data_IF_405537695114
#
_entry.id   IF_405537695114
#
_cell.length_a   1.000
_cell.length_b   1.000
_cell.length_c   1.000
_cell.angle_alpha   90.00
_cell.angle_beta   90.00
_cell.angle_gamma   90.00
#
_symmetry.space_group_name_H-M   'P 1'
#
loop_
_entity.id
_entity.type
_entity.pdbx_description
1 polymer ?
#
# COMPACT_ATOMS: atom_id res chain seq x y z
N UNK A 1 -55.91 -16.90 -10.56
CA UNK A 1 -54.99 -16.29 -9.63
C UNK A 1 -53.69 -15.93 -10.57
N UNK A 2 -53.49 -15.16 -11.29
CA UNK A 2 -52.08 -15.19 -11.29
C UNK A 2 -51.16 -14.37 -11.01
N UNK A 3 -50.29 -15.00 -10.28
CA UNK A 3 -49.23 -14.08 -9.37
C UNK A 3 -47.83 -13.50 -10.17
N UNK A 4 -48.19 -11.91 -10.17
CA UNK A 4 -47.30 -11.21 -11.08
C UNK A 4 -45.82 -11.69 -10.02
N UNK A 5 -45.08 -11.87 -10.85
CA UNK A 5 -43.64 -11.91 -10.27
C UNK A 5 -42.72 -10.41 -10.71
N UNK A 6 -42.54 -9.54 -9.32
CA UNK A 6 -42.00 -8.22 -9.15
C UNK A 6 -40.64 -8.72 -10.24
N UNK A 7 -40.28 -7.77 -11.00
CA UNK A 7 -38.86 -7.84 -11.82
C UNK A 7 -37.80 -7.14 -11.01
N UNK A 8 -37.20 -7.32 -10.16
CA UNK A 8 -36.15 -6.75 -8.96
C UNK A 8 -35.14 -6.40 -10.17
N UNK A 9 -35.57 -4.44 -10.34
CA UNK A 9 -34.46 -3.79 -10.96
C UNK A 9 -32.72 -4.24 -10.82
N UNK A 10 -32.20 -4.81 -11.39
CA UNK A 10 -30.29 -5.15 -11.39
C UNK A 10 -29.99 -4.09 -11.31
N UNK A 11 -29.82 -2.84 -10.48
CA UNK A 11 -29.50 -1.97 -10.79
C UNK A 11 -27.89 -1.48 -11.72
N UNK A 12 -27.73 -1.12 -12.44
CA UNK A 12 -26.64 -0.46 -12.40
C UNK A 12 -25.98 0.10 -11.47
N UNK A 13 -24.65 -0.28 -10.72
CA UNK A 13 -23.76 -0.02 -10.09
C UNK A 13 -23.24 1.38 -10.74
N UNK A 14 -23.74 2.48 -10.63
CA UNK A 14 -23.13 3.80 -11.08
C UNK A 14 -22.04 3.69 -10.03
N UNK A 15 -20.67 3.77 -10.80
CA UNK A 15 -19.69 3.59 -10.44
C UNK A 15 -18.93 5.03 -10.26
N UNK A 16 -19.05 5.28 -8.71
CA UNK A 16 -19.16 6.59 -8.10
C UNK A 16 -17.84 6.46 -7.73
N UNK A 17 -17.09 7.41 -7.97
CA UNK A 17 -15.87 7.97 -7.13
C UNK A 17 -15.66 7.42 -5.55
N UNK A 18 -14.75 6.75 -4.88
CA UNK A 18 -14.42 7.05 -3.61
C UNK A 18 -14.62 8.23 -2.53
N UNK A 19 -13.78 9.08 -3.14
CA UNK A 19 -13.66 10.51 -3.03
C UNK A 19 -15.17 10.93 -3.05
N UNK A 20 -15.83 10.67 -4.20
CA UNK A 20 -17.10 11.08 -3.63
C UNK A 20 -18.27 10.86 -2.07
N UNK A 21 -17.93 9.59 -2.30
CA UNK A 21 -18.61 8.68 -1.14
C UNK A 21 -17.80 9.04 0.39
N UNK A 22 -16.65 9.11 0.47
CA UNK A 22 -15.85 9.97 1.33
C UNK A 22 -16.97 11.75 1.73
N UNK A 23 -17.16 12.22 0.79
CA UNK A 23 -17.61 13.57 0.86
C UNK A 23 -18.92 13.60 1.35
N UNK A 24 -20.15 12.58 1.36
CA UNK A 24 -21.31 11.84 1.05
C UNK A 24 -21.12 11.65 2.53
N UNK A 25 -20.53 10.72 3.13
CA UNK A 25 -20.40 9.98 4.21
C UNK A 25 -20.48 11.43 5.40
N UNK A 26 -18.76 12.04 5.24
CA UNK A 26 -18.42 13.70 5.86
C UNK A 26 -19.69 14.10 5.90
N UNK A 27 -20.58 14.37 5.05
CA UNK A 27 -21.86 15.70 5.02
C UNK A 27 -22.88 14.92 5.87
N UNK A 28 -23.17 13.71 6.07
CA UNK A 28 -24.15 12.95 6.88
C UNK A 28 -23.71 13.04 8.17
N UNK A 29 -22.52 12.83 8.38
CA UNK A 29 -22.13 13.04 10.07
C UNK A 29 -21.84 14.70 10.42
N UNK A 30 -21.96 16.23 9.12
CA UNK A 30 -22.14 17.18 9.77
C UNK A 30 -20.49 17.51 10.14
N UNK A 31 -19.76 16.94 9.06
CA UNK A 31 -18.45 17.10 9.57
C UNK A 31 -17.78 18.31 8.45
N UNK A 32 -17.69 19.63 9.35
CA UNK A 32 -16.85 20.10 8.31
C UNK A 32 -15.29 19.96 7.19
N UNK A 33 -15.65 19.91 5.95
CA UNK A 33 -14.33 19.90 5.23
C UNK A 33 -12.99 20.11 5.56
N UNK A 34 -12.74 21.10 6.23
CA UNK A 34 -11.53 21.66 6.89
C UNK A 34 -10.91 21.10 7.87
N UNK A 35 -11.67 20.37 8.76
CA UNK A 35 -12.20 19.57 10.03
C UNK A 35 -11.39 18.45 9.42
N UNK A 36 -12.29 17.44 8.63
CA UNK A 36 -11.56 16.34 7.96
C UNK A 36 -10.00 16.56 6.85
N UNK A 37 -9.84 17.18 6.62
CA UNK A 37 -8.70 17.57 5.95
C UNK A 37 -7.54 18.09 6.81
N UNK A 38 -7.68 18.63 7.71
CA UNK A 38 -6.76 18.75 9.06
C UNK A 38 -6.74 17.43 9.63
N UNK A 39 -7.64 17.09 9.64
CA UNK A 39 -7.56 15.52 10.48
C UNK A 39 -6.92 14.69 10.14
N UNK A 40 -6.86 14.82 8.12
CA UNK A 40 -5.90 13.51 7.48
C UNK A 40 -4.73 13.87 7.08
N UNK A 41 -4.17 15.14 7.34
CA UNK A 41 -2.94 15.84 6.75
C UNK A 41 -3.29 16.18 5.36
N UNK A 42 -4.10 16.10 4.90
CA UNK A 42 -4.29 16.37 3.35
C UNK A 42 -4.67 17.94 2.80
N UNK A 43 -3.53 18.18 2.01
CA UNK A 43 -3.68 19.62 1.49
C UNK A 43 -5.14 19.62 0.82
N UNK A 44 -6.04 20.68 1.14
CA UNK A 44 -7.17 21.60 0.26
C UNK A 44 -6.84 21.45 -1.35
N UNK A 45 -5.77 21.84 -1.88
CA UNK A 45 -5.63 21.65 -3.19
C UNK A 45 -5.60 20.02 -3.33
N UNK A 46 -4.81 18.90 -2.43
CA UNK A 46 -4.84 17.92 -3.08
C UNK A 46 -6.36 17.01 -2.83
N UNK A 47 -7.15 17.46 -2.01
CA UNK A 47 -8.27 17.07 -2.62
C UNK A 47 -8.91 17.57 -3.28
N UNK A 48 -8.95 19.08 -4.07
CA UNK A 48 -10.15 19.33 -4.64
C UNK A 48 -9.42 18.89 -6.46
N UNK A 49 -8.47 18.54 -6.89
CA UNK A 49 -7.86 17.62 -6.99
C UNK A 49 -8.36 16.43 -7.50
N UNK A 50 -8.28 15.71 -6.09
CA UNK A 50 -9.10 14.03 -5.99
C UNK A 50 -10.18 14.77 -6.50
N UNK A 51 -10.82 15.25 -6.16
CA UNK A 51 -12.55 15.64 -6.57
C UNK A 51 -12.82 15.99 -7.95
N UNK A 52 -11.75 16.92 -8.79
CA UNK A 52 -12.07 17.20 -10.04
C UNK A 52 -11.90 15.60 -10.83
N UNK A 53 -10.89 14.78 -10.27
CA UNK A 53 -10.65 13.32 -10.94
C UNK A 53 -9.58 13.96 -12.07
N UNK A 54 -8.41 14.98 -11.30
CA UNK A 54 -7.26 14.83 -12.17
C UNK A 54 -6.50 14.51 -11.93
N UNK A 55 -6.32 13.76 -10.57
CA UNK A 55 -5.31 12.61 -10.16
C UNK A 55 -6.64 11.94 -9.13
N UNK A 56 -5.95 10.64 -9.89
CA UNK A 56 -6.48 8.73 -8.86
C UNK A 56 -6.34 8.94 -7.29
N UNK A 57 -6.86 8.63 -6.56
CA UNK A 57 -6.81 8.88 -5.23
C UNK A 57 -6.30 7.81 -5.18
N UNK A 58 -4.78 7.94 -4.17
CA UNK A 58 -3.93 6.96 -3.53
C UNK A 58 -4.82 5.85 -2.42
N UNK A 59 -4.91 4.60 -2.80
CA UNK A 59 -5.50 4.01 -0.89
C UNK A 59 -4.83 4.36 -0.10
N UNK A 60 -3.72 5.14 0.34
CA UNK A 60 -3.76 5.39 1.64
C UNK A 60 -3.92 7.23 2.19
N UNK A 61 -4.37 7.50 1.25
CA UNK A 61 -4.86 9.27 0.83
C UNK A 61 -6.67 8.43 1.54
N UNK A 62 -7.18 7.80 0.98
CA UNK A 62 -8.68 7.21 1.00
C UNK A 62 -8.61 6.50 2.79
N UNK A 63 -7.26 5.83 2.91
CA UNK A 63 -7.36 5.47 4.37
C UNK A 63 -7.27 6.18 5.51
N UNK A 64 -7.00 7.39 5.29
CA UNK A 64 -6.14 8.68 5.88
C UNK A 64 -7.59 8.98 6.14
N UNK A 65 -8.11 10.01 5.26
CA UNK A 65 -9.37 10.15 4.74
C UNK A 65 -10.85 9.72 6.01
N UNK A 66 -10.71 8.46 5.82
CA UNK A 66 -12.01 7.62 6.12
C UNK A 66 -11.51 7.40 7.58
N UNK A 67 -10.15 6.85 8.15
CA UNK A 67 -9.70 7.02 9.69
C UNK A 67 -10.01 8.86 10.27
N UNK A 68 -9.78 9.74 9.35
CA UNK A 68 -10.12 10.73 10.02
C UNK A 68 -11.40 11.36 10.06
N UNK A 69 -12.47 10.84 9.43
CA UNK A 69 -13.73 10.78 9.46
C UNK A 69 -14.36 9.75 10.61
N UNK A 70 -13.72 8.61 10.72
CA UNK A 70 -14.13 7.77 12.00
C UNK A 70 -13.68 8.75 13.72
N UNK A 71 -12.69 9.06 13.77
CA UNK A 71 -12.02 9.63 14.31
C UNK A 71 -12.86 11.34 15.04
N UNK A 72 -13.10 12.00 13.77
CA UNK A 72 -14.14 13.17 14.03
C UNK A 72 -15.69 12.74 14.79
N UNK A 73 -16.24 11.61 14.12
CA UNK A 73 -17.64 11.47 14.63
C UNK A 73 -17.57 11.04 15.86
N UNK A 74 -16.29 10.83 16.43
CA UNK A 74 -16.30 9.68 17.97
C UNK A 74 -16.43 8.12 17.56
N UNK A 75 -16.12 8.12 16.77
CA UNK A 75 -16.45 5.99 16.09
C UNK A 75 -15.38 5.55 17.19
N UNK A 76 -15.49 4.80 17.96
CA UNK A 76 -14.28 4.21 18.72
C UNK A 76 -12.93 3.47 17.64
N UNK A 77 -12.14 3.61 17.74
CA UNK A 77 -11.39 3.23 16.45
C UNK A 77 -11.44 1.64 16.43
N UNK A 78 -11.61 1.31 15.10
CA UNK A 78 -11.66 -0.49 14.79
C UNK A 78 -10.26 -1.04 16.01
N UNK A 79 -10.66 -2.17 16.67
CA UNK A 79 -9.76 -2.83 17.56
C UNK A 79 -8.63 -3.21 17.05
N UNK A 80 -6.86 -3.44 17.17
CA UNK A 80 -6.55 -3.31 16.49
C UNK A 80 -6.09 -4.65 16.52
N UNK A 81 -5.93 -5.01 14.92
CA UNK A 81 -5.59 -6.76 14.05
C UNK A 81 -4.74 -7.46 15.54
N UNK A 82 -5.16 -8.71 16.01
CA UNK A 82 -3.95 -9.57 16.45
C UNK A 82 -3.03 -9.82 16.19
N UNK A 83 -1.71 -9.90 16.82
CA UNK A 83 -0.44 -9.59 16.01
C UNK A 83 -0.33 -10.81 15.43
N UNK A 84 -1.16 -11.99 15.46
CA UNK A 84 -0.67 -13.45 14.51
C UNK A 84 -1.22 -12.88 13.55
N UNK A 85 -2.41 -11.98 13.31
CA UNK A 85 -2.73 -11.42 11.94
C UNK A 85 -2.12 -10.43 10.94
N UNK A 86 -1.73 -9.52 11.96
CA UNK A 86 -0.41 -8.61 11.28
C UNK A 86 0.90 -9.49 10.77
N UNK A 87 1.46 -10.46 11.87
CA UNK A 87 2.51 -11.48 10.92
C UNK A 87 2.11 -12.36 10.06
N UNK A 88 1.10 -13.01 9.91
CA UNK A 88 0.57 -13.55 8.77
C UNK A 88 0.29 -12.47 7.51
N UNK A 89 -0.27 -12.01 7.71
CA UNK A 89 -0.41 -10.38 6.56
C UNK A 89 0.69 -10.29 6.12
N UNK A 90 2.12 -9.60 6.84
CA UNK A 90 3.16 -9.42 6.37
C UNK A 90 3.87 -10.78 5.79
N UNK A 91 4.02 -11.71 6.30
CA UNK A 91 4.59 -12.82 5.61
C UNK A 91 3.76 -13.36 4.61
N UNK A 92 2.54 -13.33 4.24
CA UNK A 92 1.93 -13.23 3.26
C UNK A 92 2.21 -12.69 1.78
N UNK A 93 2.35 -10.97 2.35
CA UNK A 93 2.56 -10.26 0.93
C UNK A 93 4.12 -10.15 1.15
N UNK A 94 5.26 -10.42 1.97
CA UNK A 94 6.34 -10.74 1.65
C UNK A 94 6.81 -11.73 0.82
N UNK A 95 6.09 -13.35 0.59
CA UNK A 95 6.09 -14.22 -0.23
C UNK A 95 5.67 -14.05 -1.86
N UNK A 96 4.63 -13.33 -1.94
CA UNK A 96 4.31 -12.24 -3.05
C UNK A 96 4.93 -11.60 -3.81
N UNK A 97 5.56 -10.64 -2.72
CA UNK A 97 6.42 -10.01 -3.27
C UNK A 97 8.11 -10.82 -3.93
N UNK A 98 8.28 -12.02 -3.22
CA UNK A 98 9.58 -12.38 -3.31
C UNK A 98 9.21 -13.07 -4.43
N UNK A 99 8.36 -13.51 -4.77
CA UNK A 99 7.65 -14.07 -6.27
C UNK A 99 7.86 -12.91 -7.63
N UNK A 100 7.09 -11.92 -7.39
CA UNK A 100 7.22 -10.52 -8.07
C UNK A 100 8.89 -10.14 -8.43
N UNK A 101 9.21 -9.93 -7.44
CA UNK A 101 10.72 -9.27 -7.79
C UNK A 101 11.72 -10.79 -7.82
N UNK A 102 11.16 -11.92 -8.02
CA UNK A 102 12.36 -12.95 -8.37
C UNK A 102 13.43 -12.96 -7.29
N UNK A 103 12.90 -12.48 -5.98
CA UNK A 103 13.62 -13.01 -4.65
C UNK A 103 13.51 -14.53 -4.40
N UNK A 104 14.66 -14.63 -4.31
CA UNK A 104 14.48 -16.32 -2.66
C UNK A 104 13.80 -15.74 -1.51
N UNK A 105 12.43 -16.63 -1.45
CA UNK A 105 11.47 -16.53 -0.14
C UNK A 105 12.47 -16.92 1.10
N UNK A 106 13.35 -17.99 0.88
CA UNK A 106 14.00 -17.84 1.90
C UNK A 106 15.23 -16.93 2.49
N UNK A 107 15.44 -16.39 1.73
CA UNK A 107 16.08 -14.85 1.79
C UNK A 107 15.30 -14.04 2.42
N UNK A 108 14.40 -13.81 1.48
CA UNK A 108 13.00 -12.74 2.49
C UNK A 108 12.28 -12.98 3.91
N UNK A 109 11.99 -14.38 4.09
CA UNK A 109 12.09 -14.84 4.99
C UNK A 109 12.92 -14.93 6.13
N UNK A 110 14.13 -15.25 6.22
CA UNK A 110 15.23 -15.46 7.11
C UNK A 110 15.32 -14.25 8.00
N UNK A 111 16.17 -14.98 9.15
CA UNK A 111 16.65 -13.74 9.86
C UNK A 111 17.54 -13.03 8.91
N UNK A 112 17.57 -11.23 9.31
CA UNK A 112 18.56 -10.65 8.52
C UNK A 112 20.14 -10.33 9.03
N UNK A 113 20.29 -11.52 9.92
CA UNK A 113 21.62 -11.30 11.02
C UNK A 113 22.92 -10.78 10.25
N UNK A 114 23.04 -11.05 8.91
CA UNK A 114 23.95 -10.51 7.96
C UNK A 114 23.24 -9.41 6.82
N UNK A 115 24.08 -8.52 6.89
CA UNK A 115 23.72 -7.69 5.79
C UNK A 115 24.55 -7.42 4.95
N UNK A 116 24.58 -7.79 3.52
CA UNK A 116 24.98 -8.01 2.36
C UNK A 116 24.62 -7.30 1.23
N UNK A 117 24.87 -6.11 1.33
CA UNK A 117 24.44 -5.07 0.56
C UNK A 117 25.45 -4.73 -0.95
N UNK A 118 26.28 -5.46 -1.14
CA UNK A 118 26.55 -5.73 -2.69
C UNK A 118 25.98 -6.78 -3.50
N UNK A 119 25.55 -7.82 -2.67
CA UNK A 119 24.37 -8.71 -3.03
C UNK A 119 23.51 -8.39 -4.07
N UNK A 120 22.99 -9.27 -5.14
CA UNK A 120 21.91 -8.72 -5.83
C UNK A 120 20.25 -9.42 -5.41
N UNK A 121 20.79 -10.45 -5.08
CA UNK A 121 20.03 -11.67 -4.45
C UNK A 121 19.31 -11.00 -2.82
N UNK A 122 20.21 -10.88 -2.22
CA UNK A 122 19.80 -9.84 -1.00
C UNK A 122 19.27 -8.43 -0.72
N UNK A 123 19.84 -7.66 -1.70
CA UNK A 123 18.91 -6.64 -1.96
C UNK A 123 17.40 -6.95 -2.68
N UNK A 124 17.20 -7.57 -3.79
CA UNK A 124 15.62 -8.12 -4.11
C UNK A 124 15.44 -8.03 -2.84
N UNK A 125 15.44 -9.30 -1.73
CA UNK A 125 14.93 -9.96 -0.28
C UNK A 125 14.55 -8.70 0.33
N UNK A 126 15.54 -8.02 0.56
CA UNK A 126 15.91 -6.70 1.32
C UNK A 126 14.17 -5.62 0.43
N UNK A 127 14.19 -5.55 -0.73
CA UNK A 127 13.18 -4.55 -1.09
C UNK A 127 12.00 -5.45 -1.04
N UNK A 128 11.45 -6.55 -1.24
CA UNK A 128 10.68 -7.91 -0.68
C UNK A 128 9.97 -7.35 0.69
N UNK A 129 11.02 -7.54 2.23
CA UNK A 129 10.51 -6.79 3.03
C UNK A 129 10.24 -5.27 3.16
N UNK A 130 10.52 -4.70 2.77
CA UNK A 130 10.29 -3.44 2.55
C UNK A 130 8.95 -2.99 2.09
N UNK A 131 8.62 -3.25 1.21
CA UNK A 131 7.52 -3.47 0.82
C UNK A 131 6.06 -3.98 1.36
N UNK A 132 6.90 -5.20 2.05
CA UNK A 132 5.75 -6.15 2.46
C UNK A 132 5.81 -5.14 3.89
N UNK A 133 6.47 -4.87 4.99
CA UNK A 133 6.35 -3.62 5.83
C UNK A 133 5.63 -2.65 5.79
N UNK A 134 5.33 -2.04 4.58
CA UNK A 134 4.68 -0.89 3.81
C UNK A 134 3.41 -0.68 3.80
N UNK A 135 3.00 -2.37 2.84
CA UNK A 135 1.57 -2.90 2.57
C UNK A 135 0.99 -3.44 3.91
N UNK A 136 1.62 -4.03 5.00
CA UNK A 136 1.33 -4.47 6.62
C UNK A 136 0.79 -2.89 6.81
N UNK A 137 1.85 -2.21 7.01
CA UNK A 137 1.68 -0.96 7.61
C UNK A 137 -0.06 -0.02 6.64
N UNK A 138 0.04 -0.11 5.81
CA UNK A 138 -1.36 1.05 4.98
C UNK A 138 -2.22 0.05 5.14
N UNK A 139 -2.38 -1.07 4.77
CA UNK A 139 -3.70 -2.11 4.74
C UNK A 139 -4.20 -2.17 6.20
N UNK A 140 -3.14 -3.02 7.02
CA UNK A 140 -3.96 -3.30 8.04
C UNK A 140 -4.46 -1.72 8.74
N UNK A 141 -3.07 -1.12 8.45
CA UNK A 141 -3.32 0.27 9.37
C UNK A 141 -2.89 0.49 10.69
N UNK A 142 -2.07 -0.98 11.09
CA UNK A 142 -1.06 -1.26 12.22
C UNK A 142 -0.48 0.21 12.58
N UNK A 143 0.29 0.66 13.83
CA UNK A 143 1.54 1.19 14.26
C UNK A 143 3.03 0.73 13.82
N UNK A 144 3.81 1.62 13.36
CA UNK A 144 4.85 0.30 13.22
C UNK A 144 6.01 -0.27 14.49
N UNK A 145 5.13 0.03 15.74
CA UNK A 145 5.50 -0.49 17.09
C UNK A 145 4.68 -1.65 16.81
N UNK A 146 3.51 -2.04 16.83
CA UNK A 146 2.39 -2.97 16.44
C UNK A 146 3.15 -4.11 15.98
N UNK A 147 3.33 -3.25 14.27
CA UNK A 147 3.99 -4.20 13.02
C UNK A 147 5.09 -4.52 13.55
N UNK A 148 6.45 -4.24 14.16
CA UNK A 148 7.29 -4.62 15.03
C UNK A 148 7.59 -5.71 15.55
N UNK A 149 6.52 -5.52 16.75
CA UNK A 149 6.38 -6.64 17.87
C UNK A 149 5.70 -7.60 17.19
N UNK A 150 4.97 -7.28 16.31
CA UNK A 150 4.01 -8.43 15.34
C UNK A 150 5.14 -9.81 14.61
N UNK A 151 6.01 -8.82 13.57
CA UNK A 151 6.88 -10.13 13.14
C UNK A 151 8.45 -10.04 13.70
N UNK A 152 8.59 -9.69 15.36
CA UNK A 152 9.79 -9.59 15.94
C UNK A 152 10.92 -9.31 15.49
N UNK A 153 10.45 -8.06 14.98
CA UNK A 153 11.72 -6.89 14.37
C UNK A 153 11.77 -5.39 15.22
N UNK A 154 12.51 -4.75 15.05
CA UNK A 154 12.64 -3.03 15.80
C UNK A 154 11.82 -2.26 15.14
N UNK A 155 11.14 -1.41 15.93
CA UNK A 155 10.19 -0.07 15.16
C UNK A 155 10.97 0.51 14.04
N UNK A 156 12.21 0.93 14.63
CA UNK A 156 13.13 1.58 13.47
C UNK A 156 13.65 1.02 12.23
N UNK A 157 13.57 -0.48 12.27
CA UNK A 157 13.69 -0.91 10.49
C UNK A 157 12.33 -1.06 10.34
N UNK A 158 11.23 -0.78 10.83
CA UNK A 158 9.57 -0.79 9.99
C UNK A 158 9.49 0.46 9.79
N UNK A 159 10.27 1.85 10.68
CA UNK A 159 9.78 2.72 10.03
C UNK A 159 10.96 2.97 9.08
N UNK A 160 11.87 2.65 9.25
CA UNK A 160 13.26 3.02 7.47
C UNK A 160 12.65 2.53 6.60
N UNK A 161 12.20 1.20 6.82
CA UNK A 161 12.35 0.32 5.59
C UNK A 161 10.40 1.10 4.94
N UNK A 162 9.55 1.37 5.49
CA UNK A 162 8.24 2.47 5.00
C UNK A 162 8.71 3.46 4.77
N UNK A 163 9.25 4.53 4.94
CA UNK A 163 10.00 5.53 4.62
C UNK A 163 10.48 5.36 3.28
N UNK A 164 11.72 4.43 3.00
CA UNK A 164 12.12 3.84 2.11
C UNK A 164 11.21 4.02 0.72
N UNK A 165 10.28 2.78 1.41
CA UNK A 165 8.89 2.81 0.23
C UNK A 165 8.36 4.13 0.06
N UNK A 166 7.81 4.69 0.62
CA UNK A 166 7.76 6.56 0.30
C UNK A 166 8.35 7.23 -0.67
N UNK A 167 9.69 7.44 -0.23
CA UNK A 167 10.66 8.13 -0.96
C UNK A 167 10.79 7.30 -2.74
N UNK A 168 10.57 6.28 -3.03
CA UNK A 168 10.44 5.57 -4.15
C UNK A 168 8.63 5.45 -4.69
N UNK A 169 7.82 5.87 -3.93
CA UNK A 169 6.57 5.89 -4.62
C UNK A 169 6.72 6.72 -6.38
N UNK A 170 7.05 7.72 -6.23
CA UNK A 170 7.12 8.48 -7.74
C UNK A 170 7.73 7.25 -8.82
N UNK A 171 7.82 5.97 -8.62
CA UNK A 171 8.93 5.04 -9.14
C UNK A 171 7.46 4.06 -9.77
N UNK A 172 6.62 4.58 -10.66
CA UNK A 172 5.25 4.33 -11.70
C UNK A 172 5.39 2.23 -11.53
N UNK A 173 6.48 1.37 -11.64
CA UNK A 173 6.59 0.34 -11.44
C UNK A 173 6.57 -0.07 -10.53
N UNK A 174 6.49 0.21 -9.18
CA UNK A 174 7.04 0.35 -7.76
C UNK A 174 5.22 0.36 -7.37
N UNK A 175 4.83 1.35 -7.80
CA UNK A 175 3.22 1.52 -7.38
C UNK A 175 2.60 0.46 -7.93
N UNK A 176 2.54 0.10 -9.26
CA UNK A 176 1.40 -0.85 -9.55
C UNK A 176 2.24 -2.21 -8.97
N UNK A 177 3.14 -2.46 -8.40
CA UNK A 177 3.58 -3.80 -7.99
C UNK A 177 3.47 -3.44 -6.77
N UNK A 178 3.16 -2.60 -5.67
CA UNK A 178 2.35 -2.38 -4.73
C UNK A 178 0.73 -2.33 -4.60
N UNK A 179 0.13 -1.88 -5.48
CA UNK A 179 -1.34 -2.18 -5.82
C UNK A 179 -1.59 -3.69 -6.37
N UNK A 180 -0.85 -4.41 -7.09
CA UNK A 180 -1.02 -5.74 -7.46
C UNK A 180 -1.10 -6.37 -6.29
N UNK A 181 -0.29 -6.56 -5.63
CA UNK A 181 0.05 -7.27 -4.30
C UNK A 181 -1.02 -6.67 -3.58
N UNK A 182 -1.64 -5.59 -2.98
CA UNK A 182 -2.66 -4.97 -2.09
C UNK A 182 -3.98 -5.84 -2.87
N UNK A 183 -4.21 -5.89 -3.97
CA UNK A 183 -5.40 -6.51 -4.70
C UNK A 183 -5.39 -7.76 -4.23
N UNK A 184 -4.18 -8.74 -4.43
CA UNK A 184 -4.45 -10.17 -4.40
C UNK A 184 -4.38 -10.29 -3.14
N UNK A 185 -3.67 -9.96 -1.91
CA UNK A 185 -4.07 -9.95 -0.56
C UNK A 185 -5.31 -9.75 -0.16
N UNK A 186 -5.91 -8.84 -0.65
CA UNK A 186 -7.11 -8.41 -0.28
C UNK A 186 -8.73 -9.38 -1.64
N UNK A 187 -8.00 -10.51 -2.14
CA UNK A 187 -8.94 -11.10 -3.06
C UNK A 187 -9.22 -10.58 -4.11
N UNK A 188 -9.01 -9.04 -4.46
CA UNK A 188 -9.60 -8.08 -5.43
C UNK A 188 -8.81 -8.34 -6.63
N UNK A 189 -9.61 -8.32 -7.59
CA UNK A 189 -9.11 -8.12 -9.26
C UNK A 189 -7.78 -7.04 -9.21
N UNK A 190 -6.61 -7.23 -9.23
CA UNK A 190 -5.81 -6.15 -9.81
C UNK A 190 -6.20 -5.53 -10.82
N UNK A 191 -5.92 -3.96 -10.92
CA UNK A 191 -6.70 -3.32 -12.27
C UNK A 191 -5.84 -3.95 -13.51
N UNK A 192 -6.54 -4.43 -14.55
CA UNK A 192 -6.30 -4.20 -15.36
C UNK A 192 -4.89 -3.95 -16.36
N UNK A 193 -3.66 -4.34 -16.17
CA UNK A 193 -2.67 -3.59 -16.17
C UNK A 193 -2.80 -3.86 -18.10
N UNK A 194 -2.60 -2.72 -18.78
CA UNK A 194 -2.74 -2.90 -20.21
C UNK A 194 -1.38 -3.35 -20.82
N UNK A 195 -0.02 -3.43 -19.66
CA UNK A 195 1.32 -4.26 -20.58
C UNK A 195 1.62 -4.87 -19.01
N UNK A 196 1.92 -6.19 -19.10
CA UNK A 196 2.79 -6.64 -17.63
C UNK A 196 3.63 -5.89 -17.74
N UNK A 197 4.12 -5.74 -16.34
CA UNK A 197 6.00 -5.27 -16.48
C UNK A 197 7.06 -5.84 -16.95
N UNK A 198 8.04 -5.46 -17.71
CA UNK A 198 9.11 -6.73 -17.54
C UNK A 198 9.68 -7.61 -16.85
N UNK A 199 9.43 -8.59 -16.58
CA UNK A 199 9.86 -9.83 -15.58
C UNK A 199 11.13 -9.44 -14.93
N UNK A 200 11.80 -8.49 -15.81
CA UNK A 200 13.36 -8.80 -15.37
C UNK A 200 13.36 -7.33 -15.00
N UNK A 201 12.52 -5.96 -14.94
CA UNK A 201 12.44 -4.71 -15.16
C UNK A 201 12.62 -4.51 -13.98
N UNK A 202 13.54 -4.42 -12.69
CA UNK A 202 14.58 -3.87 -11.73
C UNK A 202 15.35 -2.52 -12.83
N UNK A 203 15.38 -1.42 -12.43
CA UNK A 203 15.93 -0.44 -13.21
C UNK A 203 17.89 -1.16 -13.12
N UNK A 204 18.53 -1.24 -14.08
CA UNK A 204 19.53 -1.73 -13.72
C UNK A 204 20.19 -1.17 -12.66
N UNK A 205 21.12 -1.75 -11.49
CA UNK A 205 21.79 -0.65 -10.63
C UNK A 205 22.18 0.46 -11.52
N UNK A 206 22.02 1.62 -10.99
CA UNK A 206 22.73 3.00 -11.55
C UNK A 206 24.41 2.69 -11.75
N UNK A 207 24.85 2.29 -13.44
CA UNK A 207 26.10 1.86 -13.44
C UNK A 207 26.89 2.27 -12.93
N UNK A 208 28.04 2.06 -12.06
CA UNK A 208 28.98 2.96 -11.87
C UNK A 208 29.73 2.48 -13.01
N UNK A 209 30.62 3.63 -13.30
CA UNK A 209 31.21 3.61 -14.51
C UNK A 209 32.53 3.08 -14.05
N UNK A 210 32.42 1.97 -14.34
CA UNK A 210 34.20 1.05 -14.04
C UNK A 210 35.21 2.04 -15.09
N UNK A 211 35.81 2.86 -14.66
CA UNK A 211 36.30 3.76 -15.35
C UNK A 211 38.03 2.70 -15.66
N UNK A 212 37.94 2.55 -17.20
CA UNK A 212 38.97 1.65 -18.10
C UNK A 212 40.04 2.97 -18.22
N UNK A 213 41.19 2.36 -17.54
CA UNK A 213 42.15 3.48 -18.07
C UNK A 213 42.59 4.15 -17.44
N UNK A 214 43.99 4.38 -16.99
CA UNK A 214 45.27 4.31 -17.43
C UNK A 214 46.18 4.02 -16.81
N UNK A 215 46.92 2.71 -18.03
CA UNK A 215 48.66 2.80 -17.85
C UNK A 215 49.23 3.01 -19.02
N UNK A 216 50.33 3.88 -18.97
CA UNK A 216 51.30 3.17 -19.14
C UNK A 216 52.16 3.80 -18.25
#
# INVERSE_FOLDING_TARGET
MTLALAKSNCGATVNRSPIADLDDRRRTLGIALHALLSAAGVAARTWDYLRAGHVTPQRRTLVKLSRALDRLAGTAPAPAPAPKVVAAFYRAAALFLAHELGADPRLVLGDEGQSCPQDPAWLRASRARQAAFYLAHVELGVTHSALAVAVGTTKQRVHKAVNRIEDLRDDEGLDALLERTSAFLSGRQPPAVTSPPPRNGLPPAPGGTIGKGIVP
#
